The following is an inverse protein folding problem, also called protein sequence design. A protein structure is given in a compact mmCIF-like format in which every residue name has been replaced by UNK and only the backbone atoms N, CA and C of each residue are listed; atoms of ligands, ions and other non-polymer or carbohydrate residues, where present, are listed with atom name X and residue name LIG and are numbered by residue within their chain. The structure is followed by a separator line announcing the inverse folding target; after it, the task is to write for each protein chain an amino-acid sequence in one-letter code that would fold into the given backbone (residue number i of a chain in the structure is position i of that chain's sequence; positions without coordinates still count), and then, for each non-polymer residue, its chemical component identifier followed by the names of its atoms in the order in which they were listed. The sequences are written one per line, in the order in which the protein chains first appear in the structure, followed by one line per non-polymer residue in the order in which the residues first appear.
data_IF_348251326786
#
_entry.id   IF_348251326786
#
_cell.length_a   1.000
_cell.length_b   1.000
_cell.length_c   1.000
_cell.angle_alpha   90.00
_cell.angle_beta   90.00
_cell.angle_gamma   90.00
#
_symmetry.space_group_name_H-M   'P 1'
#
loop_
_entity.id
_entity.type
_entity.pdbx_description
1 polymer ?
#
# COMPACT_ATOMS: atom_id res chain seq x y z
N UNK A 1 -19.27 -4.02 12.76
CA UNK A 1 -18.85 -4.78 13.95
C UNK A 1 -19.99 -4.35 15.11
N UNK A 2 -21.02 -5.13 15.67
CA UNK A 2 -21.95 -4.65 16.80
C UNK A 2 -20.98 -5.16 17.84
N UNK A 3 -20.85 -4.11 18.77
CA UNK A 3 -21.02 -4.79 20.83
C UNK A 3 -21.82 -3.84 21.01
N UNK A 4 -22.50 -4.72 22.27
CA UNK A 4 -23.91 -4.33 22.89
C UNK A 4 -23.79 -2.72 23.01
N UNK A 5 -25.04 -2.18 22.00
CA UNK A 5 -25.34 -1.19 22.15
C UNK A 5 -24.80 0.28 21.30
N UNK A 6 -23.65 -0.25 20.35
CA UNK A 6 -22.79 0.72 19.82
C UNK A 6 -22.50 0.05 18.59
N UNK A 7 -23.09 1.72 17.63
CA UNK A 7 -22.79 1.06 16.09
C UNK A 7 -21.19 1.62 16.24
N UNK A 8 -20.24 0.66 15.61
CA UNK A 8 -18.71 1.51 15.01
C UNK A 8 -18.90 1.36 13.84
N UNK A 9 -18.11 2.76 13.25
CA UNK A 9 -17.89 2.94 12.09
C UNK A 9 -16.76 2.91 11.42
N UNK A 10 -16.47 1.74 10.97
CA UNK A 10 -14.78 1.50 10.34
C UNK A 10 -14.80 1.16 8.74
N UNK A 11 -15.04 2.27 7.85
CA UNK A 11 -15.18 2.00 6.94
C UNK A 11 -17.18 2.37 6.93
N UNK A 12 -17.60 3.13 5.75
CA UNK A 12 -18.99 3.11 5.75
C UNK A 12 -19.86 2.37 4.87
N UNK A 13 -21.16 1.62 4.45
CA UNK A 13 -21.51 1.58 3.78
C UNK A 13 -21.48 1.23 2.10
N UNK A 14 -20.39 -0.20 2.05
CA UNK A 14 -19.96 -0.36 1.01
C UNK A 14 -18.15 -0.01 0.67
N UNK A 15 -17.99 -0.77 1.92
CA UNK A 15 -17.40 -0.03 2.33
C UNK A 15 -15.10 -0.16 1.87
N UNK A 16 -14.97 1.18 1.82
CA UNK A 16 -13.61 1.41 1.38
C UNK A 16 -13.19 2.45 2.68
N UNK A 17 -12.10 1.99 3.36
CA UNK A 17 -11.60 2.39 4.91
C UNK A 17 -10.22 3.51 4.89
N UNK A 18 -9.70 4.26 5.47
CA UNK A 18 -8.44 4.23 5.48
C UNK A 18 -7.19 3.51 5.32
N UNK A 19 -7.25 2.55 6.01
CA UNK A 19 -6.17 1.19 5.97
C UNK A 19 -6.45 1.10 4.40
N UNK A 20 -7.31 0.56 3.77
CA UNK A 20 -7.74 0.05 2.43
C UNK A 20 -7.11 1.15 1.45
N UNK A 21 -7.44 2.32 1.77
CA UNK A 21 -6.12 3.38 1.06
C UNK A 21 -5.14 3.79 1.15
N UNK A 22 -4.70 3.36 1.95
CA UNK A 22 -2.80 3.48 2.36
C UNK A 22 -2.70 2.09 1.47
N UNK A 23 -3.57 0.94 1.49
CA UNK A 23 -3.04 -0.25 0.66
C UNK A 23 -3.05 0.19 -0.89
N UNK A 24 -3.85 0.76 -1.31
CA UNK A 24 -4.29 1.05 -2.52
C UNK A 24 -3.14 2.04 -2.71
N UNK A 25 -3.04 3.27 -2.06
CA UNK A 25 -2.22 4.19 -2.63
C UNK A 25 -0.38 3.54 -2.68
N UNK A 26 -0.27 2.42 -1.89
CA UNK A 26 0.80 1.81 -2.51
C UNK A 26 0.54 0.86 -3.37
N UNK A 27 -0.31 -0.10 -3.78
CA UNK A 27 -0.13 -0.18 -4.76
C UNK A 27 -0.61 0.71 -6.34
N UNK A 28 -1.24 1.57 -6.29
CA UNK A 28 -1.31 2.53 -7.34
C UNK A 28 0.23 3.34 -7.55
N UNK A 29 0.77 3.24 -6.54
CA UNK A 29 2.24 4.09 -6.40
C UNK A 29 3.40 2.65 -7.31
N UNK A 30 3.63 1.27 -7.01
CA UNK A 30 3.80 0.59 -7.63
C UNK A 30 3.57 0.49 -9.33
N UNK A 31 2.18 0.59 -9.47
CA UNK A 31 1.40 0.31 -10.90
C UNK A 31 2.69 1.52 -11.77
N UNK A 32 2.38 2.62 -11.19
CA UNK A 32 2.97 4.18 -11.85
C UNK A 32 4.40 3.86 -12.23
N UNK A 33 5.16 3.08 -11.58
CA UNK A 33 6.09 3.14 -11.15
C UNK A 33 6.73 2.03 -12.23
N UNK A 34 6.11 0.64 -12.39
CA UNK A 34 6.32 -0.25 -12.70
C UNK A 34 5.69 -0.20 -14.72
N UNK A 35 5.06 0.75 -14.72
CA UNK A 35 4.64 1.52 -15.93
C UNK A 35 5.84 2.53 -16.65
N UNK A 36 5.87 3.20 -15.78
CA UNK A 36 7.54 4.46 -16.24
C UNK A 36 8.35 3.68 -16.63
N UNK A 37 9.04 2.87 -15.46
CA UNK A 37 10.28 2.48 -15.61
C UNK A 37 10.34 1.07 -17.20
N UNK A 38 8.83 0.46 -17.04
CA UNK A 38 8.61 -0.34 -18.38
C UNK A 38 8.90 0.44 -20.12
N UNK A 39 8.43 1.55 -19.96
CA UNK A 39 8.52 2.66 -20.70
C UNK A 39 9.95 3.15 -21.14
N UNK A 40 10.48 3.15 -20.30
CA UNK A 40 11.78 3.61 -20.07
C UNK A 40 12.58 2.66 -20.99
N UNK A 41 12.10 1.56 -20.55
CA UNK A 41 13.08 -0.37 -20.77
C UNK A 41 12.67 -0.48 -22.15
N UNK A 42 11.63 -0.02 -23.34
CA UNK A 42 11.35 -0.67 -24.49
C UNK A 42 10.14 -1.45 -24.21
N UNK A 43 9.37 -1.75 -23.09
CA UNK A 43 8.49 -2.77 -22.67
C UNK A 43 7.07 -2.25 -23.01
N UNK A 44 6.55 -3.10 -23.95
CA UNK A 44 5.01 -2.88 -23.52
C UNK A 44 4.77 -4.10 -22.58
N UNK A 45 3.99 -3.38 -22.04
CA UNK A 45 2.92 -3.31 -21.15
C UNK A 45 1.38 -3.67 -21.31
N UNK A 46 1.02 -5.55 -20.92
CA UNK A 46 -0.40 -5.80 -22.00
C UNK A 46 -1.41 -5.68 -20.36
N UNK A 47 -0.85 -6.22 -19.08
CA UNK A 47 -1.58 -5.83 -18.07
C UNK A 47 -0.67 -5.94 -16.92
N UNK A 48 -1.55 -5.33 -16.14
CA UNK A 48 -0.60 -4.90 -14.80
C UNK A 48 -1.22 -5.06 -13.77
N UNK A 49 -1.48 -5.73 -12.38
CA UNK A 49 -1.75 -5.57 -11.43
C UNK A 49 -1.38 -5.91 -9.82
N UNK A 50 -1.54 -5.45 -8.83
CA UNK A 50 -0.90 -5.16 -7.72
C UNK A 50 -1.92 -5.27 -6.90
N UNK A 51 -1.90 -5.79 -6.02
CA UNK A 51 -3.15 -7.21 -4.63
C UNK A 51 -2.45 -6.92 -4.03
N UNK A 52 -2.41 -5.63 -2.90
CA UNK A 52 -1.85 -5.32 -1.75
C UNK A 52 -2.74 -5.99 -0.09
N UNK A 53 -2.08 -6.73 0.95
CA UNK A 53 -2.83 -7.38 2.00
C UNK A 53 -1.66 -6.25 3.16
N UNK A 54 -2.81 -6.26 4.25
CA UNK A 54 -1.92 -5.80 5.31
C UNK A 54 -2.62 -6.13 6.69
N UNK A 55 -2.38 -6.29 7.81
CA UNK A 55 -2.29 -6.23 9.21
C UNK A 55 -2.32 -5.42 10.31
N UNK A 56 -3.34 -4.90 10.75
CA UNK A 56 -3.29 -3.60 12.01
C UNK A 56 -3.76 -4.26 13.11
N UNK A 57 -3.39 -3.58 14.23
CA UNK A 57 -3.32 -3.49 15.57
C UNK A 57 -5.18 -2.74 16.04
N UNK A 58 -6.74 -3.81 15.48
CA UNK A 58 -7.86 -2.80 16.01
C UNK A 58 -8.08 -2.98 17.76
N UNK A 59 -7.39 -3.81 18.63
CA UNK A 59 -7.65 -3.28 19.73
C UNK A 59 -6.89 -1.61 19.84
N UNK A 60 -5.88 -1.75 19.43
CA UNK A 60 -5.00 -0.23 19.52
C UNK A 60 -6.01 1.24 18.77
N UNK A 61 -6.31 0.45 18.00
CA UNK A 61 -7.56 1.26 17.19
C UNK A 61 -8.77 1.63 17.63
N UNK A 62 -9.59 1.06 18.62
CA UNK A 62 -10.28 1.08 19.59
C UNK A 62 -9.85 1.75 20.73
N UNK A 63 -8.68 2.04 21.04
CA UNK A 63 -8.22 2.52 22.54
C UNK A 63 -8.09 1.74 22.94
N UNK A 64 -7.64 0.48 23.01
CA UNK A 64 -7.43 -0.42 24.35
C UNK A 64 -6.21 -0.86 24.41
N UNK A 65 -5.34 -0.71 25.40
CA UNK A 65 -3.75 -1.21 25.71
C UNK A 65 -3.23 -2.01 24.21
N UNK A 66 -2.19 -1.95 24.02
CA UNK A 66 -2.22 -2.45 22.66
C UNK A 66 -0.54 -1.92 22.04
N UNK A 67 0.42 -2.72 21.71
CA UNK A 67 1.75 -2.02 20.94
C UNK A 67 2.16 -0.85 19.82
N UNK A 68 0.48 -0.71 19.59
CA UNK A 68 0.55 -0.04 18.78
C UNK A 68 -0.66 -0.05 17.32
N UNK A 69 -1.12 0.82 16.76
CA UNK A 69 -2.48 1.08 15.93
C UNK A 69 -2.19 0.40 14.41
N UNK A 70 -0.65 0.96 13.80
CA UNK A 70 -0.14 1.16 12.83
C UNK A 70 -0.05 -0.59 12.02
N UNK A 71 0.28 -0.87 10.99
CA UNK A 71 0.25 -2.38 10.54
C UNK A 71 1.62 -3.40 10.68
N UNK A 72 1.37 -3.94 11.16
CA UNK A 72 2.38 -5.03 11.49
C UNK A 72 2.99 -5.75 10.81
N UNK A 73 2.51 -5.90 9.20
CA UNK A 73 3.03 -6.50 8.15
C UNK A 73 2.07 -5.88 6.80
N UNK A 74 2.71 -5.63 5.80
CA UNK A 74 1.73 -5.41 4.61
C UNK A 74 2.79 -6.38 3.70
N UNK A 75 2.10 -7.23 2.75
CA UNK A 75 2.50 -7.76 1.61
C UNK A 75 1.76 -7.68 0.29
N UNK A 76 2.67 -7.36 -0.55
CA UNK A 76 1.85 -7.39 -2.01
C UNK A 76 2.46 -8.07 -3.02
N UNK A 77 1.81 -8.60 -3.73
CA UNK A 77 1.95 -9.43 -5.49
C UNK A 77 1.74 -8.37 -6.74
N UNK A 78 2.78 -8.39 -7.27
CA UNK A 78 2.84 -7.76 -8.85
C UNK A 78 2.64 -8.85 -9.93
N UNK A 79 1.40 -8.74 -10.74
CA UNK A 79 0.81 -9.41 -11.67
C UNK A 79 1.45 -8.45 -13.01
N UNK A 80 2.52 -8.89 -14.02
CA UNK A 80 2.80 -7.75 -14.56
C UNK A 80 2.62 -9.19 -16.23
N UNK A 81 1.88 -8.35 -17.28
CA UNK A 81 1.90 -9.19 -18.18
C UNK A 81 3.11 -8.47 -19.63
N UNK A 82 3.52 -8.93 -20.23
CA UNK A 82 4.46 -8.04 -20.79
C UNK A 82 5.29 -9.17 -21.89
N UNK A 83 4.34 -9.56 -22.65
CA UNK A 83 5.01 -10.87 -23.49
C UNK A 83 5.91 -10.86 -24.79
N UNK A 84 6.60 -9.57 -24.74
CA UNK A 84 7.68 -9.13 -25.65
C UNK A 84 9.25 -8.66 -24.63
N UNK A 85 8.73 -9.20 -23.55
CA UNK A 85 9.77 -8.27 -22.56
C UNK A 85 11.08 -9.76 -22.61
N UNK A 86 12.40 -9.68 -22.79
CA UNK A 86 13.22 -10.63 -22.29
C UNK A 86 13.72 -10.42 -20.52
N UNK A 87 14.82 -11.56 -20.73
CA UNK A 87 14.61 -11.71 -18.80
C UNK A 87 15.47 -10.73 -18.22
N UNK A 88 16.40 -10.04 -18.88
CA UNK A 88 17.26 -8.73 -19.13
C UNK A 88 16.10 -7.77 -18.54
N UNK A 89 15.61 -7.21 -19.56
CA UNK A 89 14.81 -6.41 -19.16
C UNK A 89 13.45 -6.43 -18.11
N UNK A 90 13.06 -7.62 -17.53
CA UNK A 90 12.46 -8.00 -16.55
C UNK A 90 13.22 -8.08 -15.47
N UNK A 91 14.33 -8.31 -15.41
CA UNK A 91 15.36 -8.40 -14.21
C UNK A 91 15.19 -7.04 -14.13
N UNK A 92 15.96 -6.22 -14.97
CA UNK A 92 16.40 -4.68 -14.90
C UNK A 92 14.81 -3.58 -14.52
N UNK A 93 13.44 -4.18 -14.60
CA UNK A 93 12.32 -3.59 -14.49
C UNK A 93 12.16 -3.89 -12.92
N UNK A 94 12.54 -4.72 -12.54
CA UNK A 94 12.35 -5.44 -10.79
C UNK A 94 13.67 -4.57 -10.08
N UNK A 95 14.52 -4.90 -10.42
CA UNK A 95 15.96 -4.10 -9.44
C UNK A 95 15.42 -2.36 -9.66
N UNK A 96 14.80 -1.97 -10.26
CA UNK A 96 14.09 -0.03 -10.76
C UNK A 96 12.89 0.00 -9.64
N UNK A 97 12.61 -1.31 -9.47
CA UNK A 97 11.13 -1.54 -8.98
C UNK A 97 10.89 -1.18 -7.51
N UNK A 98 11.66 -2.39 -6.94
CA UNK A 98 12.26 -2.76 -5.84
C UNK A 98 12.96 -1.80 -4.65
N UNK A 99 13.54 -0.61 -4.91
CA UNK A 99 14.43 0.40 -5.00
C UNK A 99 13.74 2.16 -5.05
N UNK A 100 12.73 2.26 -5.94
CA UNK A 100 12.28 3.24 -6.20
C UNK A 100 11.19 3.97 -6.17
N UNK A 101 10.49 2.51 -5.28
CA UNK A 101 8.83 3.23 -4.85
C UNK A 101 9.17 4.21 -3.65
N UNK A 102 8.38 5.28 -3.34
CA UNK A 102 8.43 6.15 -2.94
C UNK A 102 7.27 6.10 -1.89
N UNK A 103 5.83 5.66 -1.91
CA UNK A 103 5.10 5.13 -0.39
C UNK A 103 5.35 4.02 -0.17
N UNK A 104 6.51 2.68 -1.17
CA UNK A 104 7.12 1.40 -0.22
C UNK A 104 8.08 2.08 0.74
N UNK A 105 8.32 2.94 0.24
CA UNK A 105 9.91 3.97 1.18
C UNK A 105 9.26 4.12 2.31
N UNK A 106 8.40 5.43 1.88
CA UNK A 106 7.72 5.59 3.25
C UNK A 106 7.08 4.80 4.07
N UNK A 107 6.35 3.26 3.92
CA UNK A 107 5.50 2.98 4.77
C UNK A 107 7.36 1.93 5.64
N UNK A 108 8.24 1.78 4.78
CA UNK A 108 9.35 0.86 5.48
C UNK A 108 10.63 2.11 6.41
N UNK A 109 9.99 2.69 6.45
CA UNK A 109 10.87 3.71 7.59
C UNK A 109 10.04 4.75 8.81
N UNK A 110 10.61 5.52 9.85
CA UNK A 110 10.12 6.21 10.39
C UNK A 110 9.77 7.25 9.88
N UNK A 111 8.99 8.35 9.23
CA UNK A 111 8.73 9.49 9.16
C UNK A 111 8.07 10.45 9.94
N UNK A 112 9.10 11.69 10.60
CA UNK A 112 8.40 12.21 11.80
C UNK A 112 6.77 12.97 11.36
N UNK A 113 6.16 12.76 11.90
CA UNK A 113 4.95 13.52 12.02
C UNK A 113 4.77 14.20 13.11
N UNK A 114 4.16 16.12 12.56
CA UNK A 114 3.93 16.46 13.78
C UNK A 114 2.39 16.77 13.82
N UNK A 115 1.90 16.84 15.03
CA UNK A 115 0.49 16.98 15.14
C UNK A 115 0.38 18.16 15.97
N UNK A 116 -0.16 18.97 15.26
CA UNK A 116 -0.59 20.39 16.40
C UNK A 116 -2.23 20.28 16.74
N UNK A 117 -2.23 20.17 18.17
CA UNK A 117 -3.58 20.71 18.78
C UNK A 117 -4.36 21.47 19.13
N UNK A 118 -5.28 22.21 19.17
CA UNK A 118 -5.76 23.60 19.06
C UNK A 118 -7.37 23.37 19.88
N UNK A 119 -7.32 23.96 20.89
CA UNK A 119 -8.93 24.37 21.52
C UNK A 119 -9.54 25.47 22.05
N UNK A 120 -10.37 26.28 21.38
CA UNK A 120 -11.10 27.04 21.42
C UNK A 120 -10.91 27.71 22.70
#
# INVERSE_FOLDING_TARGET
MEFEEKTLHIGGDGEFNAMQALLGALAACDVDLITLHAALLGLEVKDLRVEATGHFNVRAYLGLEAPGSGYTGISYKIILNAPGADDEQIRSLRERVERSSPVGDSLARSIPLTIEFSTD
#
